data_IF_643114303287
#
_entry.id   IF_643114303287
#
_cell.length_a   1.000
_cell.length_b   1.000
_cell.length_c   1.000
_cell.angle_alpha   90.00
_cell.angle_beta   90.00
_cell.angle_gamma   90.00
#
_symmetry.space_group_name_H-M   'P 1'
#
loop_
_entity.id
_entity.type
_entity.pdbx_description
1 polymer ?
#
# COMPACT_ATOMS: atom_id res chain seq x y z
N UNK A 1 -25.57 -10.21 -15.62
CA UNK A 1 -25.38 -9.58 -14.10
C UNK A 1 -23.46 -9.14 -14.47
N UNK A 2 -23.51 -7.77 -13.84
CA UNK A 2 -22.10 -6.81 -13.84
C UNK A 2 -20.85 -7.83 -13.38
N UNK A 3 -19.54 -8.31 -13.28
CA UNK A 3 -18.45 -8.95 -13.28
C UNK A 3 -18.04 -8.54 -12.10
N UNK A 4 -18.20 -6.64 -12.16
CA UNK A 4 -17.77 -6.16 -10.65
C UNK A 4 -18.71 -6.65 -9.54
N UNK A 5 -20.01 -6.65 -9.42
CA UNK A 5 -20.93 -6.09 -8.49
C UNK A 5 -21.01 -7.84 -8.21
N UNK A 6 -20.77 -8.76 -8.63
CA UNK A 6 -20.93 -10.07 -8.48
C UNK A 6 -19.70 -10.29 -7.21
N UNK A 7 -18.06 -9.86 -7.85
CA UNK A 7 -17.21 -10.04 -7.05
C UNK A 7 -17.67 -9.37 -5.55
N UNK A 8 -17.96 -8.27 -5.79
CA UNK A 8 -18.10 -7.32 -4.20
C UNK A 8 -19.38 -7.86 -3.55
N UNK A 9 -19.93 -8.20 -4.14
CA UNK A 9 -20.82 -8.96 -2.99
C UNK A 9 -20.73 -10.42 -2.42
N UNK A 10 -19.36 -11.33 -3.50
CA UNK A 10 -19.04 -12.16 -2.91
C UNK A 10 -18.29 -12.01 -2.22
N UNK A 11 -17.54 -10.88 -2.13
CA UNK A 11 -16.62 -10.30 -0.62
C UNK A 11 -16.99 -10.33 0.42
N UNK A 12 -18.23 -9.01 0.22
CA UNK A 12 -18.78 -8.77 0.98
C UNK A 12 -19.36 -10.14 1.96
N UNK A 13 -20.11 -11.01 1.26
CA UNK A 13 -20.69 -12.74 1.92
C UNK A 13 -19.59 -13.33 2.87
N UNK A 14 -18.40 -13.41 1.89
CA UNK A 14 -17.45 -14.24 2.57
C UNK A 14 -16.57 -13.77 3.75
N UNK A 15 -17.08 -12.18 3.84
CA UNK A 15 -16.37 -11.20 5.25
C UNK A 15 -17.23 -11.67 6.36
N UNK A 16 -18.60 -12.00 6.15
CA UNK A 16 -19.27 -12.13 7.55
C UNK A 16 -18.31 -13.66 8.33
N UNK A 17 -18.47 -12.66 9.62
CA UNK A 17 -17.79 -13.23 10.62
C UNK A 17 -16.22 -13.42 10.83
N UNK A 18 -15.84 -12.66 9.52
CA UNK A 18 -14.21 -12.27 9.70
C UNK A 18 -13.69 -10.92 9.87
N UNK A 19 -14.96 -9.80 9.72
CA UNK A 19 -14.43 -8.63 9.77
C UNK A 19 -13.59 -8.16 10.93
N UNK A 20 -13.84 -8.45 12.32
CA UNK A 20 -13.36 -8.13 13.45
C UNK A 20 -11.70 -8.53 13.35
N UNK A 21 -11.56 -9.98 12.57
CA UNK A 21 -10.39 -10.36 12.90
C UNK A 21 -9.17 -9.38 11.52
N UNK A 22 -10.19 -8.73 10.59
CA UNK A 22 -8.98 -8.18 9.62
C UNK A 22 -9.09 -6.69 10.36
N UNK A 23 -9.63 -5.80 10.87
CA UNK A 23 -9.76 -5.01 11.25
C UNK A 23 -8.59 -4.94 12.53
N UNK A 24 -9.26 -5.63 13.06
CA UNK A 24 -8.03 -6.10 14.09
C UNK A 24 -6.63 -6.08 13.65
N UNK A 25 -6.35 -6.83 12.52
CA UNK A 25 -4.88 -6.74 11.50
C UNK A 25 -4.77 -5.65 11.55
N UNK A 26 -5.50 -5.12 10.69
CA UNK A 26 -5.40 -3.16 10.38
C UNK A 26 -4.69 -2.25 11.36
N UNK A 27 -5.31 -2.62 12.17
CA UNK A 27 -5.03 -1.77 13.47
C UNK A 27 -4.02 -2.03 14.30
N UNK A 28 -3.31 -3.18 14.31
CA UNK A 28 -2.02 -4.23 14.66
C UNK A 28 -0.80 -3.38 13.90
N UNK A 29 -1.35 -3.63 12.33
CA UNK A 29 0.07 -3.03 11.37
C UNK A 29 0.04 -1.18 11.37
N UNK A 30 -0.69 -0.74 11.69
CA UNK A 30 -0.67 0.81 11.54
C UNK A 30 -0.41 0.96 13.08
N UNK A 31 -0.59 0.34 14.48
CA UNK A 31 0.29 0.58 15.49
C UNK A 31 1.43 0.52 15.64
N UNK A 32 1.96 -0.49 14.90
CA UNK A 32 3.43 -0.92 14.33
C UNK A 32 3.91 -0.06 14.21
N UNK A 33 3.38 0.61 12.75
CA UNK A 33 4.41 1.52 11.61
C UNK A 33 4.02 3.32 12.07
N UNK A 34 3.27 3.28 13.18
CA UNK A 34 3.15 5.01 13.95
C UNK A 34 4.20 4.46 15.23
N UNK A 35 4.43 3.03 15.67
CA UNK A 35 5.56 3.01 16.96
C UNK A 35 6.65 3.65 16.37
N UNK A 36 7.17 2.87 14.89
CA UNK A 36 8.54 3.24 14.15
C UNK A 36 8.59 4.52 14.41
N UNK A 37 7.31 4.76 13.60
CA UNK A 37 7.58 6.57 13.03
C UNK A 37 7.59 7.22 14.11
N UNK A 38 6.97 7.39 15.57
CA UNK A 38 7.52 7.96 16.47
C UNK A 38 8.60 8.10 16.90
N UNK A 39 9.07 6.52 17.17
CA UNK A 39 10.34 6.14 17.59
C UNK A 39 11.27 7.33 16.95
N UNK A 40 11.65 7.14 15.70
CA UNK A 40 12.25 8.15 15.10
C UNK A 40 12.08 9.36 15.25
N UNK A 41 10.97 10.32 14.98
CA UNK A 41 10.82 11.46 15.92
C UNK A 41 11.12 11.88 17.14
N UNK A 42 11.09 10.96 17.89
CA UNK A 42 12.13 11.20 19.34
C UNK A 42 13.05 11.23 19.36
N UNK A 43 13.61 9.94 18.60
CA UNK A 43 15.44 10.24 18.54
C UNK A 43 15.75 11.07 17.69
N UNK A 44 15.37 11.61 16.71
CA UNK A 44 15.55 13.28 16.10
C UNK A 44 15.25 14.39 16.87
N UNK A 45 14.20 14.47 17.98
CA UNK A 45 14.44 15.36 19.05
C UNK A 45 15.15 15.35 19.86
N UNK A 46 15.23 14.19 20.42
CA UNK A 46 16.85 14.16 21.57
C UNK A 46 18.14 14.21 20.86
N UNK A 47 18.56 14.27 19.74
CA UNK A 47 19.74 14.14 19.01
C UNK A 47 19.81 15.94 18.56
N UNK A 48 18.70 16.84 18.68
CA UNK A 48 18.41 17.90 18.20
C UNK A 48 18.29 18.32 16.61
N UNK A 49 18.38 17.36 16.12
CA UNK A 49 18.72 16.97 14.20
C UNK A 49 16.79 17.76 13.79
N UNK A 50 15.83 17.62 14.61
CA UNK A 50 14.06 18.08 14.00
C UNK A 50 13.83 19.86 14.39
N UNK A 51 13.69 20.17 13.28
CA UNK A 51 12.95 21.53 13.77
C UNK A 51 11.81 21.37 14.29
N UNK A 52 11.33 21.74 15.37
CA UNK A 52 9.91 21.27 15.80
C UNK A 52 8.92 22.13 15.08
N UNK A 53 9.20 23.59 14.40
CA UNK A 53 8.34 24.32 14.03
C UNK A 53 8.16 24.42 12.21
N UNK A 54 9.56 23.43 11.99
CA UNK A 54 9.05 23.17 10.23
C UNK A 54 8.83 21.70 9.79
N UNK A 55 9.50 20.96 11.18
CA UNK A 55 9.00 19.30 10.50
C UNK A 55 10.65 19.12 10.05
N UNK A 56 11.17 19.81 9.48
CA UNK A 56 12.26 19.53 8.82
C UNK A 56 13.98 19.74 9.14
N UNK A 57 15.14 19.11 8.47
CA UNK A 57 16.21 18.89 9.43
C UNK A 57 16.60 20.44 9.94
N UNK A 58 16.82 20.51 10.80
CA UNK A 58 17.99 21.81 11.61
C UNK A 58 18.88 21.75 10.82
N UNK A 59 19.60 23.62 10.89
CA UNK A 59 20.72 23.40 10.29
C UNK A 59 22.05 23.06 10.85
N UNK A 60 22.72 22.78 10.23
CA UNK A 60 23.90 21.62 10.50
C UNK A 60 23.80 20.51 11.43
N UNK A 61 22.44 19.86 10.83
CA UNK A 61 21.98 18.30 11.43
C UNK A 61 21.00 17.64 10.30
N UNK A 62 21.71 18.06 9.72
CA UNK A 62 20.69 17.63 8.51
C UNK A 62 21.29 16.09 7.98
N UNK A 63 22.74 15.68 8.12
CA UNK A 63 23.11 14.34 7.66
C UNK A 63 22.57 13.19 8.73
N UNK A 64 22.40 14.12 10.40
CA UNK A 64 21.82 12.97 11.40
C UNK A 64 20.24 12.75 11.44
N UNK A 65 19.85 13.81 11.04
CA UNK A 65 18.26 13.68 10.26
C UNK A 65 18.07 12.55 9.40
N UNK A 66 18.53 12.62 8.41
CA UNK A 66 18.70 11.76 7.56
C UNK A 66 18.53 10.58 7.88
N UNK A 67 19.85 10.24 8.30
CA UNK A 67 20.48 8.55 8.54
C UNK A 67 19.37 8.51 9.34
N UNK A 68 18.45 8.72 11.15
CA UNK A 68 17.45 8.77 11.25
C UNK A 68 16.15 7.88 10.40
N UNK A 69 15.98 9.02 9.35
CA UNK A 69 15.14 8.58 8.49
C UNK A 69 15.20 7.37 7.78
N UNK A 70 16.48 7.54 7.44
CA UNK A 70 17.04 6.22 6.18
C UNK A 70 16.74 5.11 6.99
N UNK A 71 16.99 4.64 8.57
CA UNK A 71 16.85 3.83 9.79
C UNK A 71 15.56 3.51 9.74
N UNK A 72 14.59 4.42 9.79
CA UNK A 72 13.21 4.58 10.07
C UNK A 72 12.57 3.46 8.65
N UNK A 73 12.79 4.05 7.64
CA UNK A 73 12.54 3.51 6.34
C UNK A 73 12.79 2.09 6.17
N UNK A 74 13.96 1.59 6.26
CA UNK A 74 14.48 0.56 6.24
C UNK A 74 13.80 -0.60 7.53
N UNK A 75 13.66 0.19 8.86
CA UNK A 75 12.90 -0.99 9.73
C UNK A 75 11.71 -1.36 9.22
N UNK A 76 10.68 -0.12 8.83
CA UNK A 76 9.53 -0.14 7.93
C UNK A 76 9.52 -1.04 7.08
N UNK A 77 10.46 -1.04 6.19
CA UNK A 77 10.18 -1.97 5.42
C UNK A 77 10.69 -3.51 5.44
N UNK A 78 12.08 -4.26 6.30
CA UNK A 78 11.62 -5.29 6.98
C UNK A 78 10.83 -5.49 8.14
N UNK A 79 9.79 -4.65 7.95
CA UNK A 79 8.27 -5.30 8.58
C UNK A 79 7.08 -5.27 7.89
N UNK A 80 7.39 -5.28 6.20
CA UNK A 80 6.72 -5.39 5.06
C UNK A 80 5.60 -6.65 5.13
N UNK A 81 6.24 -7.74 5.55
CA UNK A 81 6.10 -9.50 5.56
C UNK A 81 4.81 -8.97 6.73
N UNK A 82 4.27 -8.32 7.26
CA UNK A 82 2.96 -8.22 8.34
C UNK A 82 1.99 -8.05 7.36
N UNK A 83 2.29 -7.03 6.13
CA UNK A 83 1.24 -6.55 5.26
C UNK A 83 1.00 -7.73 4.67
N UNK A 84 2.00 -8.61 4.17
CA UNK A 84 1.76 -9.89 3.31
C UNK A 84 0.67 -10.77 3.76
N UNK A 85 1.33 -10.88 5.48
CA UNK A 85 0.27 -12.06 6.58
C UNK A 85 -1.07 -11.47 6.35
N UNK A 86 -1.40 -10.09 6.09
CA UNK A 86 -2.47 -9.82 5.96
C UNK A 86 -3.34 -9.97 4.95
N UNK A 87 -2.56 -10.19 3.31
CA UNK A 87 -2.80 -10.11 2.48
C UNK A 87 -3.08 -11.91 2.38
N UNK A 88 -2.67 -12.45 3.08
CA UNK A 88 -3.08 -13.93 3.33
C UNK A 88 -4.13 -14.13 4.19
N UNK A 89 -4.55 -13.66 5.10
CA UNK A 89 -5.78 -13.81 5.62
C UNK A 89 -6.68 -13.28 4.41
N UNK A 90 -6.60 -11.74 3.85
CA UNK A 90 -7.78 -11.73 3.43
C UNK A 90 -7.94 -12.66 2.01
N UNK A 91 -7.02 -13.73 1.42
CA UNK A 91 -7.14 -14.49 0.41
C UNK A 91 -7.43 -16.02 0.77
N UNK A 92 -7.27 -16.09 2.70
CA UNK A 92 -8.07 -17.32 3.18
C UNK A 92 -9.66 -16.61 3.16
N UNK A 93 -10.17 -15.43 3.42
CA UNK A 93 -11.22 -14.59 3.63
C UNK A 93 -12.27 -15.30 2.17
N UNK A 94 -11.74 -14.94 0.79
CA UNK A 94 -11.85 -15.10 -0.45
C UNK A 94 -12.21 -16.55 -0.92
N UNK A 95 -11.54 -17.94 -0.08
CA UNK A 95 -11.81 -19.13 0.31
C UNK A 95 -13.16 -19.22 0.81
N UNK A 96 -13.56 -18.79 1.22
CA UNK A 96 -14.80 -18.96 2.58
C UNK A 96 -14.56 -19.10 3.81
N UNK A 97 -13.33 -19.19 3.87
CA UNK A 97 -12.26 -20.32 5.76
C UNK A 97 -12.47 -18.76 6.42
N UNK A 98 -12.44 -18.56 7.71
CA UNK A 98 -12.35 -17.43 8.90
C UNK A 98 -10.57 -17.76 9.48
N UNK A 99 -10.17 -16.79 9.08
CA UNK A 99 -8.65 -16.58 9.43
C UNK A 99 -8.45 -16.27 10.74
N UNK A 100 -6.80 -16.96 11.00
CA UNK A 100 -6.67 -16.50 12.26
C UNK A 100 -5.84 -15.05 12.69
N UNK A 101 -6.20 -14.52 13.47
CA UNK A 101 -5.13 -13.45 13.95
C UNK A 101 -3.40 -13.77 13.63
N UNK A 102 -3.66 -14.94 13.98
CA UNK A 102 -1.72 -14.78 14.06
C UNK A 102 -1.70 -15.42 12.48
N UNK A 103 -2.29 -15.27 11.80
CA UNK A 103 -1.37 -15.04 9.99
C UNK A 103 -0.82 -14.03 9.96
N UNK A 104 -1.24 -13.21 10.36
CA UNK A 104 -0.16 -11.63 10.21
C UNK A 104 1.29 -12.11 10.56
N UNK A 105 1.32 -12.87 11.13
CA UNK A 105 2.97 -13.52 11.01
C UNK A 105 3.49 -14.92 10.32
N UNK A 106 2.84 -15.24 9.28
CA UNK A 106 2.76 -16.40 9.03
C UNK A 106 3.97 -16.61 7.92
N UNK A 107 4.28 -15.32 7.62
CA UNK A 107 5.87 -14.91 6.74
C UNK A 107 7.03 -14.74 7.86
N UNK A 108 6.98 -14.80 8.91
CA UNK A 108 7.79 -14.78 9.54
C UNK A 108 8.82 -16.22 10.00
N UNK A 109 7.16 -17.09 10.02
CA UNK A 109 7.68 -18.50 10.68
C UNK A 109 8.91 -19.52 9.87
N UNK A 110 9.35 -18.69 8.49
CA UNK A 110 10.40 -19.46 8.25
C UNK A 110 11.13 -18.23 7.06
N UNK A 111 12.40 -18.09 7.64
CA UNK A 111 13.44 -17.48 6.69
C UNK A 111 13.29 -17.48 5.39
N UNK A 112 12.98 -18.73 4.75
CA UNK A 112 13.04 -18.83 2.98
C UNK A 112 11.56 -17.93 3.05
N UNK A 113 10.34 -17.98 3.70
CA UNK A 113 9.62 -17.26 3.47
C UNK A 113 9.32 -15.56 3.43
N UNK A 114 9.64 -15.44 4.34
CA UNK A 114 10.22 -14.03 4.69
C UNK A 114 10.91 -13.27 3.90
N UNK A 115 12.42 -13.86 3.57
CA UNK A 115 13.28 -13.21 2.43
C UNK A 115 12.56 -13.18 1.19
N UNK A 116 11.85 -14.23 0.59
CA UNK A 116 10.47 -14.27 -0.53
C UNK A 116 10.29 -13.03 -0.44
N UNK A 117 8.95 -12.71 0.72
CA UNK A 117 8.02 -11.67 0.80
C UNK A 117 8.72 -10.33 0.27
N UNK A 118 9.96 -9.93 1.16
CA UNK A 118 11.39 -9.06 1.00
C UNK A 118 11.30 -8.86 0.17
N UNK A 119 11.99 -9.86 -1.09
CA UNK A 119 11.90 -9.86 -2.27
C UNK A 119 11.02 -9.04 -3.48
N UNK A 120 9.37 -9.34 -3.11
CA UNK A 120 8.57 -9.20 -3.55
C UNK A 120 8.36 -7.63 -3.61
N UNK A 121 8.28 -7.37 -2.35
CA UNK A 121 8.31 -6.18 -1.86
C UNK A 121 9.27 -5.28 -2.13
N UNK A 122 10.23 -5.56 -2.71
CA UNK A 122 11.95 -4.65 -3.04
C UNK A 122 11.23 -4.69 -4.02
N UNK A 123 10.82 -5.58 -5.15
CA UNK A 123 10.64 -5.08 -6.72
C UNK A 123 9.67 -3.79 -6.75
N UNK A 124 8.47 -4.19 -5.94
CA UNK A 124 7.50 -2.99 -5.82
C UNK A 124 8.76 -1.96 -5.62
N UNK A 125 9.52 -1.74 -4.76
CA UNK A 125 9.43 -0.50 -4.20
C UNK A 125 10.80 0.47 -5.14
N UNK A 126 11.65 -0.64 -5.98
CA UNK A 126 12.24 -0.36 -7.16
C UNK A 126 11.07 0.27 -8.26
N UNK A 127 10.34 -0.45 -8.24
CA UNK A 127 9.59 -0.10 -9.86
C UNK A 127 8.68 1.39 -9.03
N UNK A 128 8.26 1.65 -7.56
CA UNK A 128 7.83 3.28 -7.51
C UNK A 128 8.68 4.22 -7.41
N UNK A 129 10.39 3.49 -7.20
CA UNK A 129 11.65 4.75 -7.09
C UNK A 129 11.44 5.10 -8.40
N UNK A 130 11.18 4.44 -9.44
CA UNK A 130 11.83 4.82 -10.85
C UNK A 130 10.57 5.64 -11.54
N UNK A 131 9.43 5.26 -11.15
CA UNK A 131 7.99 6.27 -11.54
C UNK A 131 7.98 7.68 -10.49
N UNK A 132 8.32 7.05 -9.60
CA UNK A 132 8.27 8.66 -8.76
C UNK A 132 9.73 9.97 -8.62
N UNK A 133 11.04 9.27 -10.28
CA UNK A 133 11.74 9.37 -10.14
C UNK A 133 11.29 10.12 -11.61
N UNK A 134 10.74 9.60 -12.35
CA UNK A 134 10.03 10.13 -13.96
C UNK A 134 9.00 10.82 -13.95
N UNK A 135 8.49 11.17 -12.47
CA UNK A 135 6.97 12.15 -11.76
C UNK A 135 7.83 12.73 -10.27
N UNK A 136 8.35 13.91 -10.60
CA UNK A 136 9.11 14.53 -9.51
C UNK A 136 8.07 15.71 -9.50
N UNK A 137 6.89 15.32 -9.28
CA UNK A 137 6.04 16.48 -8.39
C UNK A 137 5.91 17.22 -7.35
N UNK A 138 7.22 16.86 -6.60
CA UNK A 138 7.84 18.17 -5.61
C UNK A 138 8.35 19.01 -6.77
N UNK A 139 9.03 18.92 -7.82
CA UNK A 139 9.66 20.03 -8.66
C UNK A 139 8.45 21.21 -9.04
N UNK A 140 7.55 19.96 -10.01
CA UNK A 140 6.44 20.85 -10.36
C UNK A 140 5.81 21.46 -9.54
N UNK A 141 5.63 21.24 -8.17
CA UNK A 141 4.81 22.35 -7.36
C UNK A 141 5.74 23.65 -6.85
N UNK A 142 7.21 23.00 -6.68
CA UNK A 142 7.71 24.45 -6.52
C UNK A 142 8.26 25.61 -7.65
N UNK A 143 8.27 24.62 -8.69
CA UNK A 143 8.25 25.42 -9.97
C UNK A 143 6.98 26.39 -10.43
N UNK A 144 5.76 25.40 -10.16
CA UNK A 144 4.21 26.76 -10.20
C UNK A 144 4.61 27.58 -8.90
N UNK A 145 4.55 27.42 -8.26
CA UNK A 145 4.87 27.97 -6.77
C UNK A 145 5.85 29.13 -7.02
N UNK A 146 6.75 28.93 -7.33
CA UNK A 146 8.22 30.12 -7.49
C UNK A 146 7.24 31.14 -8.93
N UNK A 147 6.28 30.51 -9.72
CA UNK A 147 5.99 31.43 -10.96
C UNK A 147 5.43 32.25 -10.31
N UNK A 148 4.51 31.86 -9.44
CA UNK A 148 3.28 32.15 -9.06
C UNK A 148 3.45 33.34 -7.89
N UNK A 149 4.97 33.49 -7.27
CA UNK A 149 5.32 34.42 -6.42
C UNK A 149 4.68 35.89 -6.41
N UNK A 150 3.49 36.23 -5.98
CA UNK A 150 2.74 37.51 -5.76
C UNK A 150 3.16 37.89 -4.72
N UNK A 151 2.89 39.45 -4.18
CA UNK A 151 3.05 39.78 -3.14
C UNK A 151 2.18 39.92 -1.96
N UNK A 152 1.41 39.41 -2.13
CA UNK A 152 0.73 38.67 -1.28
C UNK A 152 0.98 37.33 -0.62
N UNK A 153 1.48 37.04 0.60
CA UNK A 153 1.58 35.96 1.17
C UNK A 153 1.21 34.80 1.42
N UNK A 154 -0.29 35.41 1.84
CA UNK A 154 -1.11 34.39 2.35
C UNK A 154 -1.93 33.78 1.09
N UNK A 155 -2.25 34.33 -0.05
CA UNK A 155 -2.64 33.94 -1.31
C UNK A 155 -1.40 32.74 -1.54
N UNK A 156 -0.20 33.18 -1.73
CA UNK A 156 0.72 31.91 -2.30
C UNK A 156 1.04 30.77 -1.43
N UNK A 157 0.62 31.15 0.08
CA UNK A 157 0.30 29.62 0.73
C UNK A 157 -0.51 28.92 0.82
N UNK A 158 -1.56 29.81 0.43
CA UNK A 158 -2.71 29.28 0.06
C UNK A 158 -2.89 28.42 -1.08
N UNK A 159 -2.67 28.54 -2.00
CA UNK A 159 -2.00 28.31 -3.61
C UNK A 159 -1.05 27.24 -3.68
N UNK A 160 -0.25 26.82 -2.76
CA UNK A 160 1.01 26.05 -2.22
C UNK A 160 0.45 24.61 -1.88
N UNK A 161 -0.53 25.30 -0.64
CA UNK A 161 -1.31 24.06 0.34
C UNK A 161 -2.12 23.26 -0.50
N UNK A 162 -3.18 24.34 -1.66
CA UNK A 162 -4.09 23.03 -2.29
C UNK A 162 -3.37 22.58 -3.56
N UNK A 163 -2.15 22.70 -4.11
CA UNK A 163 -1.22 22.15 -5.07
C UNK A 163 -0.80 21.09 -4.20
N UNK A 164 -0.22 21.13 -3.04
CA UNK A 164 0.56 20.14 -2.36
C UNK A 164 -0.69 19.14 -2.23
N UNK A 165 -1.99 19.35 -1.70
CA UNK A 165 -3.07 18.39 -1.93
C UNK A 165 -3.40 17.57 -3.17
N UNK A 166 -3.72 18.04 -3.95
CA UNK A 166 -4.15 17.76 -5.09
C UNK A 166 -2.66 16.97 -5.83
N UNK A 167 -1.33 17.27 -5.61
CA UNK A 167 -0.53 16.24 -6.20
C UNK A 167 -0.22 15.01 -5.36
N UNK A 168 -0.59 15.52 -4.02
CA UNK A 168 -0.68 14.06 -2.65
C UNK A 168 -1.52 13.72 -3.28
N UNK A 169 -2.88 14.00 -3.67
CA UNK A 169 -3.83 13.00 -4.07
C UNK A 169 -3.60 12.01 -5.22
N UNK A 170 -3.28 12.70 -6.32
CA UNK A 170 -2.31 11.54 -8.05
C UNK A 170 -1.75 11.42 -7.38
N UNK A 171 -0.65 11.34 -6.84
CA UNK A 171 0.77 10.62 -6.33
C UNK A 171 0.11 9.24 -5.58
N UNK A 172 -1.06 9.65 -4.32
CA UNK A 172 -1.75 8.33 -4.20
C UNK A 172 -2.39 7.57 -4.67
N UNK A 173 -3.13 8.19 -6.11
CA UNK A 173 -3.44 7.23 -6.98
C UNK A 173 -2.59 6.71 -7.80
N UNK A 174 -1.35 6.95 -8.72
CA UNK A 174 -0.26 6.85 -8.87
C UNK A 174 0.07 5.55 -8.03
N UNK A 175 0.46 5.33 -7.00
CA UNK A 175 0.78 4.27 -5.77
C UNK A 175 -0.25 3.23 -6.12
N UNK A 176 -1.03 3.41 -5.58
CA UNK A 176 -2.36 2.58 -6.04
C UNK A 176 -2.17 1.32 -7.39
N UNK A 177 -2.42 2.33 -8.30
CA UNK A 177 -2.36 1.87 -9.80
C UNK A 177 -0.93 1.27 -9.65
N UNK A 178 0.32 1.50 -9.78
CA UNK A 178 1.62 0.39 -9.66
C UNK A 178 1.08 -0.70 -9.04
N UNK A 179 0.85 -0.55 -8.06
CA UNK A 179 0.02 -1.47 -6.62
C UNK A 179 -0.36 -2.84 -7.78
N UNK A 180 -1.57 -1.72 -7.89
CA UNK A 180 -2.62 -2.92 -8.54
C UNK A 180 -1.98 -3.96 -9.70
N UNK A 181 -1.14 -2.86 -11.11
CA UNK A 181 -0.57 -3.41 -11.84
C UNK A 181 0.56 -4.50 -11.75
N UNK A 182 1.52 -4.19 -10.81
CA UNK A 182 2.74 -4.84 -10.62
C UNK A 182 2.45 -5.88 -9.35
N UNK A 183 2.07 -5.90 -8.34
CA UNK A 183 2.12 -6.35 -7.33
C UNK A 183 0.81 -7.39 -6.70
N UNK A 184 -0.35 -6.73 -6.83
CA UNK A 184 -1.41 -6.74 -6.33
C UNK A 184 -1.99 -9.24 -7.17
N UNK A 185 -1.79 -9.17 -8.01
CA UNK A 185 -2.18 -10.37 -8.45
C UNK A 185 -0.81 -11.55 -8.54
N UNK A 186 0.43 -10.96 -8.32
CA UNK A 186 1.81 -11.45 -8.04
C UNK A 186 1.65 -12.38 -6.65
N UNK A 187 1.35 -10.94 -5.83
CA UNK A 187 0.99 -11.55 -4.45
C UNK A 187 -0.05 -12.32 -3.97
N UNK A 188 -1.24 -12.16 -4.60
CA UNK A 188 -2.50 -13.60 -4.47
C UNK A 188 -1.40 -14.97 -4.90
N UNK A 189 -0.91 -14.66 -6.16
CA UNK A 189 0.32 -15.96 -7.01
C UNK A 189 0.81 -16.82 -5.73
N UNK A 190 1.85 -15.71 -5.36
CA UNK A 190 2.73 -16.17 -4.41
C UNK A 190 2.23 -16.89 -3.06
N UNK A 191 0.76 -16.12 -2.51
CA UNK A 191 0.27 -16.16 -1.37
C UNK A 191 -0.31 -18.19 -1.43
N UNK A 192 -0.96 -18.20 -2.99
CA UNK A 192 -1.28 -19.51 -3.05
C UNK A 192 -0.50 -20.48 -3.47
N UNK A 193 0.75 -20.27 -3.86
CA UNK A 193 1.84 -21.31 -4.14
C UNK A 193 3.49 -20.47 -3.66
N UNK A 194 3.34 -20.68 -2.26
CA UNK A 194 4.75 -20.19 -1.81
C UNK A 194 5.98 -20.84 -2.20
N UNK A 195 6.12 -21.92 -2.97
CA UNK A 195 6.78 -22.76 -3.20
C UNK A 195 8.08 -21.76 -4.60
N UNK A 196 6.58 -20.70 -5.16
CA UNK A 196 7.13 -20.79 -6.62
C UNK A 196 8.05 -19.65 -6.10
N UNK A 197 8.67 -19.05 -7.45
CA UNK A 197 9.58 -18.64 -7.70
C UNK A 197 9.21 -17.06 -7.98
N UNK A 198 9.50 -15.86 -6.82
CA UNK A 198 8.80 -14.80 -6.84
C UNK A 198 8.72 -13.58 -8.41
N UNK A 199 10.07 -14.02 -8.77
CA UNK A 199 10.12 -13.31 -10.28
C UNK A 199 9.07 -13.99 -11.21
N UNK A 200 8.49 -15.25 -11.38
CA UNK A 200 7.88 -15.97 -11.68
C UNK A 200 6.13 -15.63 -11.40
N UNK A 201 5.72 -15.49 -9.90
CA UNK A 201 4.78 -14.97 -9.43
C UNK A 201 4.56 -13.36 -9.93
N UNK A 202 5.45 -12.97 -9.93
CA UNK A 202 5.50 -11.20 -10.54
C UNK A 202 5.05 -11.24 -11.93
N UNK A 203 5.90 -12.21 -12.91
CA UNK A 203 5.56 -11.97 -14.34
C UNK A 203 4.16 -12.34 -14.95
N UNK A 204 3.98 -13.98 -14.18
CA UNK A 204 2.77 -14.02 -14.22
C UNK A 204 1.29 -13.07 -13.74
N UNK A 205 1.37 -12.55 -12.91
CA UNK A 205 0.48 -11.41 -12.13
C UNK A 205 0.78 -10.09 -12.67
N UNK A 206 1.47 -9.61 -13.97
CA UNK A 206 1.56 -8.45 -14.60
C UNK A 206 0.83 -9.29 -15.83
N UNK A 207 1.27 -10.50 -16.06
CA UNK A 207 0.19 -10.83 -17.11
C UNK A 207 -1.13 -11.52 -17.40
N UNK A 208 -1.67 -11.70 -15.66
CA UNK A 208 -2.77 -11.74 -15.80
C UNK A 208 -3.72 -10.18 -15.40
N UNK A 209 -3.03 -9.27 -15.05
CA UNK A 209 -3.16 -8.15 -14.78
C UNK A 209 -3.44 -7.53 -16.65
N UNK A 210 -3.15 -7.87 -17.22
CA UNK A 210 -2.99 -7.26 -18.33
C UNK A 210 -3.92 -7.70 -19.50
N UNK A 211 -4.44 -9.20 -19.30
CA UNK A 211 -5.57 -9.94 -19.83
C UNK A 211 -6.53 -9.70 -19.05
N UNK A 212 -6.53 -9.11 -18.14
CA UNK A 212 -7.91 -8.40 -17.11
C UNK A 212 -8.20 -7.34 -16.93
N UNK A 213 -7.25 -6.40 -17.36
CA UNK A 213 -6.87 -5.01 -17.31
C UNK A 213 -8.74 -4.11 -17.45
N UNK A 214 -9.39 -4.24 -18.29
CA UNK A 214 -11.11 -3.73 -18.15
C UNK A 214 -11.77 -4.35 -16.83
N UNK A 215 -11.54 -5.24 -16.57
CA UNK A 215 -12.55 -5.78 -15.40
C UNK A 215 -11.87 -5.33 -14.27
N UNK A 216 -10.35 -5.55 -13.75
CA UNK A 216 -10.05 -4.98 -12.71
C UNK A 216 -9.61 -3.26 -12.76
N UNK A 217 -9.59 -2.45 -13.73
CA UNK A 217 -9.93 -1.61 -13.51
C UNK A 217 -11.38 -1.00 -13.47
N UNK A 218 -12.44 -1.83 -13.74
CA UNK A 218 -13.65 -1.28 -13.44
C UNK A 218 -14.24 -1.67 -11.93
N UNK A 219 -13.23 -2.74 -11.39
CA UNK A 219 -13.16 -2.89 -9.73
C UNK A 219 -12.75 -2.06 -9.11
N UNK A 220 -11.45 -1.18 -9.42
CA UNK A 220 -10.60 -0.06 -8.89
C UNK A 220 -11.42 1.19 -8.77
N UNK A 221 -12.14 1.17 -9.44
CA UNK A 221 -12.48 2.69 -9.88
C UNK A 221 -14.12 2.75 -9.61
N UNK A 222 -14.54 1.38 -9.35
CA UNK A 222 -16.21 0.91 -8.29
C UNK A 222 -15.82 1.51 -7.20
N UNK A 223 -14.48 1.39 -6.77
CA UNK A 223 -14.61 1.67 -5.43
C UNK A 223 -13.80 3.21 -5.02
N UNK A 224 -13.74 3.83 -5.82
CA UNK A 224 -13.42 5.48 -6.27
C UNK A 224 -14.13 6.26 -4.92
N UNK A 225 -15.16 5.98 -4.30
CA UNK A 225 -16.54 6.74 -3.42
C UNK A 225 -16.07 6.19 -2.05
N UNK A 226 -15.67 4.69 -2.19
CA UNK A 226 -14.92 3.89 -0.68
C UNK A 226 -13.12 4.72 -0.61
N UNK A 227 -12.78 4.93 -1.22
CA UNK A 227 -11.60 5.46 -1.03
C UNK A 227 -11.38 6.94 -0.10
N UNK A 228 -12.35 7.66 -0.95
CA UNK A 228 -12.23 8.82 -0.77
C UNK A 228 -12.84 9.38 0.43
N UNK A 229 -13.81 7.58 0.94
CA UNK A 229 -14.27 7.82 2.57
C UNK A 229 -13.04 7.62 3.28
N UNK A 230 -12.15 7.05 2.94
CA UNK A 230 -10.81 7.20 3.48
C UNK A 230 -9.68 8.39 4.04
N UNK A 231 -9.81 9.21 3.54
CA UNK A 231 -9.37 10.45 4.08
C UNK A 231 -10.17 10.66 5.22
N UNK A 232 -11.56 10.63 6.44
CA UNK A 232 -11.93 9.85 7.17
C UNK A 232 -11.37 8.84 7.62
N UNK A 233 -10.16 9.04 8.65
CA UNK A 233 -9.36 7.47 9.37
C UNK A 233 -10.11 5.99 9.45
N UNK A 234 -11.47 6.79 9.95
CA UNK A 234 -12.19 5.97 10.40
C UNK A 234 -12.93 5.09 9.81
N UNK A 235 -13.16 5.34 8.66
CA UNK A 235 -13.83 4.25 7.40
C UNK A 235 -12.98 3.64 6.92
N UNK A 236 -11.25 4.21 7.03
CA UNK A 236 -10.24 3.11 6.16
C UNK A 236 -10.68 1.85 6.84
N UNK A 237 -10.63 1.78 8.43
CA UNK A 237 -10.61 0.37 8.69
C UNK A 237 -11.54 -0.70 8.19
N UNK A 238 -12.43 -0.03 7.95
CA UNK A 238 -13.79 -1.13 7.14
C UNK A 238 -13.30 -0.97 5.71
N UNK A 239 -13.37 0.04 5.13
CA UNK A 239 -12.76 -0.16 3.53
C UNK A 239 -11.86 -0.65 3.14
N UNK A 240 -10.42 -1.15 3.34
CA UNK A 240 -9.68 -1.60 3.83
C UNK A 240 -9.96 -3.31 3.69
N UNK A 241 -9.97 -3.99 4.04
CA UNK A 241 -10.42 -5.12 4.56
C UNK A 241 -11.59 -5.88 3.29
N UNK A 242 -12.99 -4.88 3.17
CA UNK A 242 -13.77 -4.95 1.78
C UNK A 242 -12.60 -4.91 0.40
N UNK A 243 -12.12 -3.77 0.31
CA UNK A 243 -11.34 -3.72 -1.11
C UNK A 243 -10.40 -4.88 -1.32
N UNK A 244 -9.66 -5.07 -0.48
CA UNK A 244 -8.52 -6.41 -0.41
C UNK A 244 -9.20 -7.26 -0.62
N UNK A 245 -10.51 -8.08 -0.25
CA UNK A 245 -10.98 -9.47 0.16
C UNK A 245 -11.36 -9.10 -1.48
N UNK A 246 -12.04 -7.90 -2.21
CA UNK A 246 -12.72 -7.95 -3.19
C UNK A 246 -11.56 -8.37 -4.57
N UNK A 247 -10.10 -7.39 -4.42
CA UNK A 247 -9.12 -8.10 -5.01
C UNK A 247 -8.14 -9.37 -4.52
N UNK A 248 -8.94 -10.03 -3.65
CA UNK A 248 -8.49 -11.46 -3.36
C UNK A 248 -9.45 -12.37 -4.05
N UNK A 249 -10.39 -12.22 -3.97
CA UNK A 249 -11.83 -12.85 -4.34
C UNK A 249 -11.74 -13.09 -6.46
N UNK A 250 -11.31 -11.46 -6.81
CA UNK A 250 -10.89 -11.40 -7.79
C UNK A 250 -9.79 -12.37 -8.56
N UNK A 251 -8.61 -12.20 -7.52
CA UNK A 251 -7.40 -12.93 -7.97
C UNK A 251 -7.52 -14.41 -8.00
N UNK A 252 -8.54 -14.86 -6.86
CA UNK A 252 -9.11 -16.40 -6.48
C UNK A 252 -9.72 -16.82 -7.97
N UNK A 253 -10.23 -16.29 -9.14
CA UNK A 253 -11.06 -16.81 -9.67
C UNK A 253 -10.54 -16.17 -11.08
N UNK A 254 -9.64 -15.57 -10.97
CA UNK A 254 -8.18 -15.87 -12.22
C UNK A 254 -7.57 -17.05 -12.16
N UNK A 255 -7.24 -17.10 -10.81
CA UNK A 255 -6.01 -18.43 -10.47
C UNK A 255 -6.53 -19.39 -10.87
N UNK A 256 -8.14 -19.71 -10.43
CA UNK A 256 -8.66 -20.68 -10.82
C UNK A 256 -9.22 -21.57 -12.29
N UNK A 257 -9.16 -20.05 -13.34
CA UNK A 257 -9.37 -20.50 -14.88
C UNK A 257 -7.67 -20.77 -15.57
N UNK A 258 -6.99 -20.02 -14.68
CA UNK A 258 -5.18 -20.36 -15.26
C UNK A 258 -5.43 -22.06 -14.95
N UNK A 259 -5.29 -22.58 -13.42
CA UNK A 259 -5.25 -23.77 -13.35
C UNK A 259 -6.07 -24.74 -14.17
N UNK A 260 -6.88 -24.59 -14.17
CA UNK A 260 -8.18 -24.75 -14.94
C UNK A 260 -7.82 -25.23 -16.76
N UNK A 261 -6.86 -24.64 -17.41
CA UNK A 261 -6.60 -24.30 -18.93
C UNK A 261 -5.19 -25.38 -18.56
N UNK A 262 -4.78 -25.79 -17.45
CA UNK A 262 -3.54 -26.48 -17.71
C UNK A 262 -3.80 -27.77 -17.39
#
# INVERSE_FOLDING_TARGET
MNKEKLIKNQALTSLKGSWIILIAMVLTISAVMIAIYSMGSIVQLITKSLDTATGMAKSGKEFTFTLISIIDLVVMFFLTPLINGFFKSVYTVAHNEIPSFWEIFSFFKSPKLYFKTILLNLIFVVIMSLAFFAFDFGYLVTMITDSLKTSNTALTTLITAVLNIVFGAVSVLLISFVYLFFVNYAMFLFIDDSNSNVFCCFGKGVKMFVKNFGNTMKLYFGFAGWIALCFFVVPAFYVLPYISTSFATSAKWLISIEKGRN
#
